data_IF_975910499408
#
_entry.id   IF_975910499408
#
_cell.length_a   1.000
_cell.length_b   1.000
_cell.length_c   1.000
_cell.angle_alpha   90.00
_cell.angle_beta   90.00
_cell.angle_gamma   90.00
#
_symmetry.space_group_name_H-M   'P 1'
#
loop_
_entity.id
_entity.type
_entity.pdbx_description
1 polymer ?
#
# COMPACT_ATOMS: atom_id res chain seq x y z
N UNK A 1 -8.11 7.33 15.48
CA UNK A 1 -8.26 6.22 16.25
C UNK A 1 -8.63 4.83 15.32
N UNK A 2 -9.76 5.52 14.32
CA UNK A 2 -10.78 4.70 13.38
C UNK A 2 -9.71 4.23 12.41
N UNK A 3 -9.63 5.75 11.71
CA UNK A 3 -8.72 5.44 10.29
C UNK A 3 -7.31 4.81 10.85
N UNK A 4 -7.17 4.56 11.72
CA UNK A 4 -5.76 3.60 11.93
C UNK A 4 -5.69 2.12 11.76
N UNK A 5 -6.88 1.68 12.66
CA UNK A 5 -7.53 0.67 12.26
C UNK A 5 -7.57 -0.50 10.98
N UNK A 6 -8.53 0.99 10.30
CA UNK A 6 -9.08 0.71 8.65
C UNK A 6 -7.64 0.63 8.09
N UNK A 7 -6.41 1.94 7.77
CA UNK A 7 -5.16 1.37 7.45
C UNK A 7 -4.92 0.18 7.83
N UNK A 8 -4.67 -0.10 8.98
CA UNK A 8 -3.93 -1.46 9.56
C UNK A 8 -4.55 -2.66 8.70
N UNK A 9 -5.10 -3.00 9.15
CA UNK A 9 -6.11 -4.00 8.73
C UNK A 9 -6.19 -4.11 6.96
N UNK A 10 -6.26 -2.92 6.12
CA UNK A 10 -5.99 -2.91 5.11
C UNK A 10 -4.58 -2.85 4.73
N UNK A 11 -3.60 -2.28 5.06
CA UNK A 11 -2.07 -2.68 5.07
C UNK A 11 -2.03 -4.27 5.05
N UNK A 12 -2.41 -5.11 6.31
CA UNK A 12 -1.69 -6.32 6.32
C UNK A 12 -2.42 -7.01 5.08
N UNK A 13 -3.53 -6.83 5.04
CA UNK A 13 -4.19 -7.67 3.67
C UNK A 13 -3.49 -7.34 2.45
N UNK A 14 -3.32 -5.97 2.09
CA UNK A 14 -2.28 -5.72 1.00
C UNK A 14 -0.90 -6.12 0.50
N UNK A 15 -0.24 -7.01 2.01
CA UNK A 15 0.97 -7.17 1.84
C UNK A 15 0.93 -8.72 1.49
N UNK A 16 -0.19 -9.32 2.10
CA UNK A 16 -0.30 -11.15 2.12
C UNK A 16 -0.99 -10.71 0.63
N UNK A 17 -2.14 -10.38 0.19
CA UNK A 17 -2.80 -10.59 -1.29
C UNK A 17 -1.81 -10.11 -2.16
N UNK A 18 -0.49 -9.11 -1.71
CA UNK A 18 0.32 -8.64 -2.90
C UNK A 18 1.11 -9.74 -3.22
N UNK A 19 1.50 -10.41 -1.65
CA UNK A 19 2.96 -11.40 -1.83
C UNK A 19 2.14 -13.13 -2.91
N UNK A 20 0.96 -12.99 -2.58
CA UNK A 20 0.18 -13.97 -3.65
C UNK A 20 0.24 -13.93 -4.88
N UNK A 21 -0.34 -12.45 -4.87
CA UNK A 21 -0.19 -12.34 -6.51
C UNK A 21 0.90 -12.20 -7.10
N UNK A 22 2.41 -11.79 -6.18
CA UNK A 22 3.26 -11.90 -7.03
C UNK A 22 4.63 -13.43 -7.23
N UNK A 23 3.86 -14.55 -6.21
CA UNK A 23 4.46 -15.64 -5.86
C UNK A 23 3.74 -16.87 -7.07
N UNK A 24 2.04 -16.51 -6.99
CA UNK A 24 0.95 -17.65 -7.79
C UNK A 24 0.85 -17.07 -9.15
N UNK A 25 0.44 -18.45 -9.62
CA UNK A 25 -0.06 -18.49 -11.32
C UNK A 25 -0.54 -17.06 -11.80
N UNK A 26 0.13 -16.16 -12.98
CA UNK A 26 -0.65 -15.06 -13.27
C UNK A 26 -1.60 -15.55 -14.65
N UNK A 27 -2.63 -14.70 -14.33
CA UNK A 27 -3.93 -14.61 -15.26
C UNK A 27 -5.05 -15.32 -15.61
N UNK A 28 -4.72 -16.41 -14.08
CA UNK A 28 -5.79 -17.03 -13.95
C UNK A 28 -7.33 -16.34 -13.36
N UNK A 29 -8.76 -16.76 -12.97
CA UNK A 29 -9.41 -16.34 -12.39
C UNK A 29 -9.15 -15.67 -10.96
N UNK A 30 -8.60 -16.68 -10.35
CA UNK A 30 -8.21 -16.74 -9.00
C UNK A 30 -7.52 -14.98 -8.59
N UNK A 31 -6.28 -15.03 -9.93
CA UNK A 31 -5.73 -13.82 -9.71
C UNK A 31 -5.81 -12.89 -9.78
N UNK A 32 -7.35 -12.57 -10.47
CA UNK A 32 -7.95 -11.72 -10.69
C UNK A 32 -8.97 -11.37 -9.98
N UNK A 33 -9.41 -12.13 -9.18
CA UNK A 33 -10.43 -12.44 -8.23
C UNK A 33 -9.23 -11.26 -6.35
N UNK A 34 -8.18 -12.03 -6.87
CA UNK A 34 -7.20 -11.58 -5.22
C UNK A 34 -6.96 -10.80 -5.84
N UNK A 35 -6.30 -10.34 -7.53
CA UNK A 35 -5.62 -8.47 -7.74
C UNK A 35 -6.73 -7.86 -7.76
N UNK A 36 -8.19 -7.86 -7.68
CA UNK A 36 -9.25 -7.06 -7.27
C UNK A 36 -9.19 -6.54 -6.07
N UNK A 37 -8.99 -7.46 -5.12
CA UNK A 37 -9.42 -6.95 -3.84
C UNK A 37 -7.83 -6.99 -3.12
N UNK A 38 -6.93 -7.25 -3.83
CA UNK A 38 -5.84 -6.10 -3.40
C UNK A 38 -5.66 -4.87 -4.21
N UNK A 39 -6.12 -4.50 -5.27
CA UNK A 39 -6.41 -3.09 -5.82
C UNK A 39 -7.34 -2.21 -4.91
N UNK A 40 -8.09 -2.83 -3.96
CA UNK A 40 -8.74 -2.22 -3.25
C UNK A 40 -8.46 -2.04 -1.88
N UNK A 41 -7.93 -2.84 -1.54
CA UNK A 41 -6.92 -2.56 -0.51
C UNK A 41 -5.91 -1.44 -0.37
N UNK A 42 -5.39 -1.72 -1.56
CA UNK A 42 -4.32 -0.09 -1.77
C UNK A 42 -4.57 0.73 -2.00
N UNK A 43 -6.20 1.06 -2.20
CA UNK A 43 -6.47 2.10 -2.57
C UNK A 43 -6.96 2.52 -0.89
N UNK A 44 -7.60 1.82 -0.11
CA UNK A 44 -8.13 2.03 1.21
C UNK A 44 -6.87 2.31 1.93
N UNK A 45 -5.94 1.93 2.06
CA UNK A 45 -4.45 2.04 2.54
C UNK A 45 -4.17 3.54 2.40
N UNK A 46 -4.01 3.92 0.88
CA UNK A 46 -3.84 5.25 0.38
C UNK A 46 -4.48 6.24 0.82
N UNK A 47 -5.55 6.04 0.84
CA UNK A 47 -6.53 7.12 1.34
C UNK A 47 -6.95 7.12 2.70
N UNK A 48 -7.17 6.32 3.71
CA UNK A 48 -6.52 6.14 4.92
C UNK A 48 -5.62 7.24 5.31
N UNK A 49 -4.38 6.81 4.91
CA UNK A 49 -2.90 7.42 5.31
C UNK A 49 -3.41 8.82 5.54
N UNK A 50 -4.14 9.95 4.91
CA UNK A 50 -4.20 11.18 4.72
C UNK A 50 -5.16 11.51 6.10
N UNK A 51 -5.44 10.80 6.74
CA UNK A 51 -6.10 11.21 8.52
C UNK A 51 -4.74 10.79 9.27
N UNK A 52 -3.93 9.65 9.01
CA UNK A 52 -2.76 9.27 9.50
C UNK A 52 -1.47 10.50 9.73
N UNK A 53 -1.69 11.45 11.07
CA UNK A 53 -0.69 12.26 10.79
C UNK A 53 0.29 11.96 12.12
N UNK A 54 1.70 12.27 12.38
CA UNK A 54 2.67 11.69 12.93
C UNK A 54 3.97 12.36 12.67
N UNK A 55 4.91 12.17 13.11
CA UNK A 55 6.36 12.72 13.88
C UNK A 55 7.07 13.85 12.92
N UNK A 56 6.79 13.26 11.27
CA UNK A 56 7.01 14.03 10.54
C UNK A 56 6.13 14.61 9.43
N UNK A 57 6.15 15.92 10.14
CA UNK A 57 4.99 17.14 9.41
C UNK A 57 6.52 17.94 8.68
N UNK A 58 7.17 17.70 7.62
CA UNK A 58 8.37 18.42 7.43
C UNK A 58 8.38 19.22 6.54
N UNK A 59 6.73 19.10 5.53
CA UNK A 59 6.17 20.24 4.47
C UNK A 59 4.88 20.39 5.01
N UNK A 60 4.78 21.16 5.75
CA UNK A 60 3.18 22.33 6.02
C UNK A 60 1.69 21.01 6.30
N UNK A 61 2.73 20.15 6.83
CA UNK A 61 1.61 18.67 7.75
C UNK A 61 1.50 17.55 6.77
N UNK A 62 2.29 17.83 5.20
CA UNK A 62 3.00 16.51 4.96
C UNK A 62 3.67 15.34 4.79
N UNK A 63 3.53 14.73 5.10
CA UNK A 63 4.71 13.39 5.14
C UNK A 63 4.66 12.37 4.10
N UNK A 64 5.95 11.76 4.45
CA UNK A 64 6.57 10.86 3.29
C UNK A 64 5.55 10.42 3.06
N UNK A 65 4.99 9.38 4.14
CA UNK A 65 3.41 8.49 3.83
C UNK A 65 2.49 9.36 2.73
N UNK A 66 2.22 10.53 2.70
CA UNK A 66 1.34 11.80 1.45
C UNK A 66 1.67 11.24 0.55
N UNK A 67 3.33 11.53 -0.08
CA UNK A 67 3.83 11.43 -1.17
C UNK A 67 3.58 9.91 -1.61
N UNK A 68 4.07 8.97 -0.83
CA UNK A 68 3.82 7.92 -1.01
C UNK A 68 2.66 7.31 -1.73
N UNK A 69 1.22 7.67 -0.79
CA UNK A 69 -0.23 7.28 -1.37
C UNK A 69 -0.54 8.17 -2.80
N UNK A 70 0.32 9.21 -2.79
CA UNK A 70 -0.54 9.80 -4.06
C UNK A 70 -0.54 8.94 -5.02
N UNK A 71 1.44 8.69 -4.82
CA UNK A 71 1.95 7.41 -6.05
C UNK A 71 1.23 6.50 -6.22
N UNK A 72 1.10 5.51 -5.05
CA UNK A 72 0.20 4.48 -5.02
C UNK A 72 -1.14 4.41 -5.91
N UNK A 73 -1.79 5.61 -5.37
CA UNK A 73 -3.11 5.74 -6.17
C UNK A 73 -2.72 5.80 -7.79
N UNK A 74 -1.55 6.92 -8.29
CA UNK A 74 -0.84 6.53 -9.39
C UNK A 74 -1.00 5.02 -10.56
N UNK A 75 -0.16 4.73 -8.95
CA UNK A 75 -0.27 3.04 -9.82
C UNK A 75 -1.24 2.40 -9.77
N UNK A 76 -2.19 2.23 -9.04
CA UNK A 76 -3.08 1.31 -8.99
C UNK A 76 -3.81 1.89 -10.66
N UNK A 77 -4.39 3.26 -10.72
CA UNK A 77 -4.98 3.50 -11.79
C UNK A 77 -4.19 3.27 -13.43
N UNK A 78 -2.80 3.51 -13.46
CA UNK A 78 -2.01 3.02 -14.27
C UNK A 78 -1.86 1.42 -14.36
N UNK A 79 -2.15 0.64 -13.57
CA UNK A 79 -2.11 -0.67 -13.37
C UNK A 79 -3.39 -1.09 -14.01
N UNK A 80 -4.33 -1.07 -13.37
CA UNK A 80 -5.67 -1.29 -14.19
C UNK A 80 -6.17 -0.85 -15.44
N UNK A 81 -5.53 0.31 -15.70
CA UNK A 81 -5.61 0.88 -17.30
C UNK A 81 -4.45 0.16 -17.95
N UNK A 82 -3.23 -0.25 -18.12
CA UNK A 82 -2.67 -0.92 -18.72
C UNK A 82 -3.03 -2.51 -18.96
N UNK A 83 -4.02 -3.12 -18.19
CA UNK A 83 -4.58 -4.24 -17.90
C UNK A 83 -6.15 -4.76 -18.36
N UNK A 84 -6.55 -3.43 -18.61
CA UNK A 84 -7.53 -3.09 -19.76
C UNK A 84 -7.40 -3.03 -21.01
N UNK A 85 -6.10 -2.34 -21.32
CA UNK A 85 -5.30 -1.95 -22.71
C UNK A 85 -4.64 -2.92 -22.98
N UNK A 86 -4.47 -4.59 -22.29
CA UNK A 86 -3.52 -5.87 -22.71
C UNK A 86 -2.74 -5.60 -22.69
N UNK A 87 -1.96 -4.45 -22.00
CA UNK A 87 -0.29 -3.97 -22.25
C UNK A 87 0.02 -4.53 -20.46
N UNK A 88 0.76 -5.69 -20.44
CA UNK A 88 0.38 -6.71 -19.16
C UNK A 88 2.23 -6.51 -18.65
N UNK A 89 2.72 -5.84 -19.75
CA UNK A 89 4.26 -5.25 -19.10
C UNK A 89 4.03 -4.31 -18.27
N UNK A 90 3.34 -3.06 -18.69
CA UNK A 90 2.67 -1.82 -17.84
C UNK A 90 1.98 -2.23 -16.42
N UNK A 91 1.14 -2.79 -16.79
CA UNK A 91 0.25 -3.51 -15.35
C UNK A 91 1.20 -4.46 -14.23
N UNK A 92 2.16 -4.88 -14.89
CA UNK A 92 3.26 -5.74 -13.59
C UNK A 92 3.49 -4.80 -13.12
N UNK A 93 4.71 -3.97 -14.23
CA UNK A 93 5.42 -2.74 -13.56
C UNK A 93 4.69 -1.98 -12.93
N UNK A 94 3.70 -1.33 -12.61
CA UNK A 94 2.66 -0.53 -11.53
C UNK A 94 2.93 -1.29 -10.66
N UNK A 95 1.98 -2.54 -11.05
CA UNK A 95 1.63 -3.16 -9.74
C UNK A 95 2.63 -3.41 -8.49
N UNK A 96 4.20 -4.17 -9.17
CA UNK A 96 4.93 -4.40 -8.61
C UNK A 96 5.47 -2.78 -8.16
N UNK A 97 5.13 -2.13 -8.34
CA UNK A 97 5.94 -1.00 -8.03
C UNK A 97 5.26 -0.05 -6.90
N UNK A 98 3.51 -0.60 -6.88
CA UNK A 98 2.92 -0.49 -5.70
C UNK A 98 3.10 -1.40 -4.32
N UNK A 99 3.32 -2.69 -4.94
CA UNK A 99 3.70 -3.48 -3.34
C UNK A 99 5.06 -3.19 -2.54
N UNK A 100 6.44 -2.53 -3.45
CA UNK A 100 7.21 -2.06 -3.43
C UNK A 100 6.92 -1.10 -2.25
N UNK A 101 6.09 0.06 -2.40
CA UNK A 101 6.02 0.81 -2.11
C UNK A 101 5.08 0.52 -0.08
N UNK A 102 4.27 -0.11 -0.58
CA UNK A 102 3.45 -1.07 0.78
C UNK A 102 4.18 -1.86 1.62
N UNK A 103 5.25 -2.23 0.65
CA UNK A 103 6.87 -2.75 2.25
C UNK A 103 7.58 -1.74 2.58
N UNK A 104 7.82 -0.99 1.62
CA UNK A 104 8.86 0.45 2.16
C UNK A 104 8.05 1.24 3.13
N UNK A 105 6.47 1.25 3.09
CA UNK A 105 5.54 1.90 4.18
C UNK A 105 5.82 1.28 5.64
N UNK A 106 5.67 0.11 5.23
CA UNK A 106 5.67 -1.11 6.31
C UNK A 106 6.97 -0.94 7.21
N UNK A 107 8.16 -1.00 6.53
CA UNK A 107 9.29 -0.86 7.07
C UNK A 107 9.15 0.04 7.75
N UNK A 108 8.62 1.03 6.92
CA UNK A 108 9.35 3.49 7.90
C UNK A 108 8.30 3.23 9.01
N UNK A 109 7.21 2.00 9.45
CA UNK A 109 6.41 2.37 10.47
C UNK A 109 7.62 1.76 11.71
N UNK A 110 8.53 1.08 11.64
CA UNK A 110 9.32 0.54 12.34
C UNK A 110 10.66 1.39 13.35
N UNK A 111 10.51 2.84 12.40
CA UNK A 111 10.98 4.11 12.90
C UNK A 111 10.82 5.14 14.17
N UNK A 112 11.47 4.81 15.51
CA UNK A 112 10.79 5.49 16.69
C UNK A 112 10.08 6.36 16.20
N UNK A 113 9.31 6.19 17.66
CA UNK A 113 8.21 6.97 17.87
C UNK A 113 7.08 6.79 16.84
N UNK A 114 6.76 5.97 16.03
CA UNK A 114 5.88 5.19 15.50
C UNK A 114 5.04 4.23 16.04
N UNK A 115 3.71 3.86 16.15
CA UNK A 115 2.84 3.37 17.08
C UNK A 115 3.43 1.62 16.58
N UNK A 116 3.73 1.31 15.51
CA UNK A 116 4.34 -0.58 15.37
C UNK A 116 5.34 -0.56 16.52
N UNK A 117 6.46 0.67 16.09
CA UNK A 117 7.75 0.49 16.38
C UNK A 117 8.08 0.52 18.41
N UNK A 118 6.88 1.17 18.85
CA UNK A 118 6.46 1.26 20.30
C UNK A 118 5.77 0.36 20.86
N UNK A 119 4.75 -0.83 19.94
CA UNK A 119 4.77 -1.84 20.62
C UNK A 119 5.26 -3.04 20.46
N UNK A 120 6.66 -3.50 19.06
CA UNK A 120 7.24 -4.26 19.22
C UNK A 120 8.74 -3.91 19.61
N UNK A 121 9.58 -2.67 20.11
CA UNK A 121 10.32 -2.27 20.90
C UNK A 121 10.14 -1.82 22.40
N UNK A 122 9.11 -1.04 22.61
CA UNK A 122 8.45 -0.31 24.04
C UNK A 122 8.50 0.75 23.31
N UNK A 123 8.12 1.99 24.25
CA UNK A 123 8.15 3.55 24.34
C UNK A 123 9.62 3.77 24.43
N UNK A 124 10.31 4.46 23.69
CA UNK A 124 11.32 5.37 23.74
C UNK A 124 11.04 6.78 24.22
#
# INVERSE_FOLDING_TARGET
MTATYIHLSAAVWALLAGTSQLLGQKGTPLHRAVGWSWMIAMVVVAVSSFWLTGLMDVLWGYSPIHLLSIWTLICVVASIAAARKGNIRRHKAYAAGAFFGVVGAAIGTLMPGRLIHEWIFGAV
#
